data_IF_745095494386
#
_entry.id   IF_745095494386
#
_cell.length_a   1.000
_cell.length_b   1.000
_cell.length_c   1.000
_cell.angle_alpha   90.00
_cell.angle_beta   90.00
_cell.angle_gamma   90.00
#
_symmetry.space_group_name_H-M   'P 1'
#
loop_
_entity.id
_entity.type
_entity.pdbx_description
1 polymer ?
#
# COMPACT_ATOMS: atom_id res chain seq x y z
N UNK A 1 6.85 7.76 16.45
CA UNK A 1 5.57 8.57 15.70
C UNK A 1 4.19 8.04 16.13
N UNK A 2 3.58 8.98 16.90
CA UNK A 2 2.10 8.70 16.73
C UNK A 2 1.21 8.13 15.69
N UNK A 3 0.25 7.66 15.70
CA UNK A 3 -0.28 6.55 14.30
C UNK A 3 -1.63 7.75 14.61
N UNK A 4 -2.33 8.63 14.01
CA UNK A 4 -3.83 9.33 14.20
C UNK A 4 -4.81 7.66 13.57
N UNK A 5 -5.54 7.81 14.29
CA UNK A 5 -6.98 6.69 14.11
C UNK A 5 -7.20 7.14 12.75
N UNK A 6 -8.10 6.14 12.06
CA UNK A 6 -8.61 6.02 10.75
C UNK A 6 -7.97 6.79 9.17
N UNK A 7 -6.53 7.15 9.17
CA UNK A 7 -5.45 7.31 8.11
C UNK A 7 -5.19 6.29 7.68
N UNK A 8 -5.37 5.77 6.71
CA UNK A 8 -4.63 4.68 5.75
C UNK A 8 -3.78 5.29 4.49
N UNK A 9 -4.49 6.94 4.52
CA UNK A 9 -3.72 7.28 3.42
C UNK A 9 -2.39 7.95 3.78
N UNK A 10 -2.10 7.48 5.27
CA UNK A 10 -0.61 7.59 5.80
C UNK A 10 -0.19 6.37 5.54
N UNK A 11 -0.73 5.07 5.88
CA UNK A 11 -0.18 3.80 5.76
C UNK A 11 0.72 3.58 4.36
N UNK A 12 2.06 3.35 4.44
CA UNK A 12 2.60 2.63 3.36
C UNK A 12 2.60 1.67 2.63
N UNK A 13 2.26 0.95 4.09
CA UNK A 13 1.51 -1.41 3.98
C UNK A 13 0.59 -1.14 2.81
N UNK A 14 -0.55 -0.30 2.73
CA UNK A 14 -1.90 -0.17 2.21
C UNK A 14 -1.37 -0.16 0.63
N UNK A 15 -0.35 0.59 0.50
CA UNK A 15 0.11 0.70 -1.51
C UNK A 15 0.47 -0.65 -1.54
N UNK A 16 1.56 -1.23 -0.75
CA UNK A 16 2.14 -3.23 -0.93
C UNK A 16 0.86 -3.91 -1.26
N UNK A 17 -0.20 -3.61 -0.12
CA UNK A 17 -1.38 -4.69 -0.46
C UNK A 17 -2.09 -4.46 -1.81
N UNK A 18 -2.05 -2.96 -2.34
CA UNK A 18 -2.53 -2.44 -3.61
C UNK A 18 -1.95 -3.50 -4.87
N UNK A 19 -0.34 -3.14 -4.79
CA UNK A 19 0.12 -3.98 -5.52
C UNK A 19 -0.10 -4.79 -5.65
N UNK A 20 0.00 -5.93 -4.57
CA UNK A 20 -0.56 -7.68 -4.62
C UNK A 20 -1.75 -7.69 -5.26
N UNK A 21 -2.48 -6.85 -4.61
CA UNK A 21 -3.87 -7.10 -5.31
C UNK A 21 -3.78 -6.92 -6.50
N UNK A 22 -3.53 -6.02 -7.60
CA UNK A 22 -3.73 -6.43 -9.07
C UNK A 22 -2.94 -7.31 -9.35
N UNK A 23 -1.99 -8.48 -8.65
CA UNK A 23 -1.35 -9.35 -9.31
C UNK A 23 -2.70 -10.57 -9.45
N UNK A 24 -3.21 -10.21 -8.13
CA UNK A 24 -4.45 -11.66 -8.05
C UNK A 24 -5.70 -11.07 -9.23
N UNK A 25 -5.40 -9.88 -9.23
CA UNK A 25 -7.02 -9.25 -10.34
C UNK A 25 -6.20 -9.86 -11.65
N UNK A 26 -4.97 -9.62 -12.47
CA UNK A 26 -4.04 -10.03 -12.88
C UNK A 26 -4.19 -11.67 -13.29
N UNK A 27 -4.10 -12.24 -12.15
CA UNK A 27 -3.75 -13.84 -12.47
C UNK A 27 -5.08 -14.53 -11.92
N UNK A 28 -6.07 -13.95 -11.51
CA UNK A 28 -7.59 -14.75 -11.35
C UNK A 28 -7.48 -15.98 -11.10
N UNK A 29 -7.20 -16.24 -9.94
CA UNK A 29 -7.06 -17.83 -9.11
C UNK A 29 -8.26 -18.32 -9.02
N UNK A 30 -8.84 -19.35 -9.05
CA UNK A 30 -9.56 -19.93 -8.96
C UNK A 30 -9.85 -20.55 -7.52
N UNK A 31 -9.12 -20.94 -6.82
CA UNK A 31 -9.18 -21.69 -5.38
C UNK A 31 -8.30 -21.22 -4.45
N UNK A 32 -8.21 -20.86 -3.41
CA UNK A 32 -7.50 -21.03 -1.88
C UNK A 32 -5.83 -20.79 -2.16
N UNK A 33 -5.58 -22.04 -2.66
CA UNK A 33 -4.14 -22.43 -2.58
C UNK A 33 -3.70 -21.72 -4.30
N UNK A 34 -4.45 -21.76 -4.90
CA UNK A 34 -3.72 -20.34 -6.05
C UNK A 34 -3.35 -19.19 -5.52
N UNK A 35 -4.47 -18.34 -5.11
CA UNK A 35 -4.65 -17.40 -4.24
C UNK A 35 -3.58 -17.14 -3.11
N UNK A 36 -3.18 -17.91 -2.39
CA UNK A 36 -2.10 -17.81 -1.57
C UNK A 36 -0.61 -17.80 -2.49
N UNK A 37 -0.67 -18.62 -2.88
CA UNK A 37 0.27 -18.78 -4.12
C UNK A 37 0.54 -17.37 -4.58
N UNK A 38 -0.37 -16.87 -5.73
CA UNK A 38 -0.08 -15.72 -6.25
C UNK A 38 -0.07 -14.70 -5.39
N UNK A 39 -0.44 -14.02 -3.98
CA UNK A 39 -0.58 -13.40 -3.42
C UNK A 39 1.20 -12.99 -2.43
N UNK A 40 1.84 -14.46 -2.48
CA UNK A 40 3.28 -14.94 -1.70
C UNK A 40 4.09 -14.49 -3.04
N UNK A 41 3.99 -14.82 -4.00
CA UNK A 41 4.58 -14.56 -5.04
C UNK A 41 4.90 -13.09 -5.00
N UNK A 42 3.64 -12.36 -5.45
CA UNK A 42 3.08 -10.95 -5.73
C UNK A 42 4.46 -9.91 -4.38
N UNK A 43 4.26 -10.41 -3.22
CA UNK A 43 4.89 -9.78 -1.76
C UNK A 43 6.35 -10.15 -2.24
N UNK A 44 6.74 -11.39 -2.45
CA UNK A 44 8.41 -11.57 -3.07
C UNK A 44 8.72 -10.80 -3.94
N UNK A 45 8.12 -9.77 -4.93
CA UNK A 45 8.46 -9.28 -6.27
C UNK A 45 8.46 -7.79 -5.68
N UNK A 46 8.49 -7.60 -5.07
CA UNK A 46 8.01 -6.07 -4.50
C UNK A 46 9.77 -5.65 -4.13
N UNK A 47 10.08 -4.71 -5.11
CA UNK A 47 10.87 -4.01 -4.85
C UNK A 47 11.70 -3.70 -3.55
N UNK A 48 12.86 -3.21 -3.24
CA UNK A 48 14.11 -2.20 -2.05
C UNK A 48 13.19 -1.31 -2.32
N UNK A 49 13.41 -0.69 -3.96
CA UNK A 49 13.75 0.58 -4.59
C UNK A 49 12.03 0.69 -4.11
N UNK A 50 10.98 0.26 -4.59
CA UNK A 50 9.28 0.61 -4.48
C UNK A 50 8.97 1.01 -3.12
N UNK A 51 9.34 -0.09 -1.99
CA UNK A 51 9.51 0.33 -0.62
C UNK A 51 9.99 1.79 -0.21
N UNK A 52 11.72 1.80 -0.49
CA UNK A 52 12.33 3.24 -0.22
C UNK A 52 11.23 4.35 -0.84
N UNK A 53 11.07 4.33 -2.36
CA UNK A 53 9.28 5.48 -2.72
C UNK A 53 8.80 6.11 -2.06
N UNK A 54 8.30 4.52 -1.58
CA UNK A 54 6.99 4.81 -0.23
C UNK A 54 6.92 5.65 0.96
N UNK A 55 8.36 5.31 1.67
CA UNK A 55 9.15 6.27 2.79
C UNK A 55 9.51 7.26 2.23
N UNK A 56 10.03 7.66 1.42
CA UNK A 56 9.95 9.27 0.86
C UNK A 56 8.97 9.95 0.30
N UNK A 57 8.06 9.08 0.04
CA UNK A 57 6.34 9.73 -0.26
C UNK A 57 6.06 10.49 1.22
N UNK A 58 6.67 9.97 2.32
CA UNK A 58 5.81 10.18 3.78
C UNK A 58 5.59 11.82 4.00
N UNK A 59 6.68 12.45 4.02
CA UNK A 59 6.59 13.80 4.15
C UNK A 59 5.62 14.57 3.14
N UNK A 60 5.52 14.21 2.02
CA UNK A 60 4.38 14.81 1.15
C UNK A 60 2.96 14.42 2.00
N UNK A 61 2.80 13.19 1.71
CA UNK A 61 1.64 12.76 2.33
C UNK A 61 1.15 13.60 4.01
N UNK A 62 1.89 13.21 4.74
CA UNK A 62 1.46 14.65 6.02
C UNK A 62 1.11 15.95 5.47
N UNK A 63 2.12 16.14 4.95
CA UNK A 63 1.88 17.59 4.49
C UNK A 63 0.26 17.75 3.70
N UNK A 64 -0.02 16.86 3.00
CA UNK A 64 -1.26 16.68 2.38
C UNK A 64 -2.58 16.77 3.27
N UNK A 65 -2.08 15.73 4.19
CA UNK A 65 -3.26 15.86 5.36
C UNK A 65 -3.35 17.05 6.46
N UNK A 66 -1.80 17.82 6.53
CA UNK A 66 -2.09 19.35 6.88
C UNK A 66 -2.67 19.80 6.17
N UNK A 67 -2.54 20.01 4.91
CA UNK A 67 -3.06 20.72 4.23
C UNK A 67 -5.03 20.99 4.14
N UNK A 68 -5.38 19.35 4.34
CA UNK A 68 -6.35 19.28 4.10
C UNK A 68 -6.87 19.35 5.80
N UNK A 69 -6.78 19.98 6.46
CA UNK A 69 -6.82 19.67 8.08
C UNK A 69 -7.81 18.86 8.49
N UNK A 70 -6.79 17.74 8.28
CA UNK A 70 -6.45 16.24 8.52
C UNK A 70 -7.82 15.48 7.86
N UNK A 71 -8.92 15.82 6.86
CA UNK A 71 -9.25 15.10 6.29
C UNK A 71 -8.64 14.32 4.94
N UNK A 72 -9.57 13.03 4.89
CA UNK A 72 -8.98 12.10 3.74
C UNK A 72 -8.09 12.71 2.66
N UNK A 73 -6.91 12.73 2.33
CA UNK A 73 -5.78 12.60 1.20
C UNK A 73 -6.47 11.52 -0.16
N UNK A 74 -5.81 12.01 -1.02
CA UNK A 74 -5.71 11.28 -2.53
C UNK A 74 -4.68 10.15 -2.06
N UNK A 75 -3.85 10.01 -1.43
CA UNK A 75 -3.09 8.90 -0.91
C UNK A 75 -3.78 8.09 -0.02
#
# INVERSE_FOLDING_TARGET
MEWPSQSPDLNPIEHLWNDAEKEVQRQKPSNIRELEAVIKKAWAQISVQRCANLIDSMPRRCDAVIKNFGYPTKY
#
